data_IF_368274491837
#
_entry.id   IF_368274491837
#
_cell.length_a   1.000
_cell.length_b   1.000
_cell.length_c   1.000
_cell.angle_alpha   90.00
_cell.angle_beta   90.00
_cell.angle_gamma   90.00
#
_symmetry.space_group_name_H-M   'P 1'
#
loop_
_entity.id
_entity.type
_entity.pdbx_description
1 polymer ?
#
# COMPACT_ATOMS: atom_id res chain seq x y z
N UNK A 1 -23.11 -6.26 -4.31
CA UNK A 1 -21.12 -6.65 -4.06
C UNK A 1 -20.75 -7.33 -2.81
N UNK A 2 -21.34 -8.53 -3.35
CA UNK A 2 -21.24 -9.61 -2.08
C UNK A 2 -19.86 -9.11 -1.43
N UNK A 3 -19.54 -9.50 0.06
CA UNK A 3 -18.28 -8.79 0.62
C UNK A 3 -17.13 -10.04 0.37
N UNK A 4 -17.53 -11.02 -0.17
CA UNK A 4 -16.12 -12.31 -0.70
C UNK A 4 -15.81 -11.13 -1.84
N UNK A 5 -16.01 -10.42 -2.46
CA UNK A 5 -15.31 -9.71 -3.64
C UNK A 5 -14.57 -8.30 -3.72
N UNK A 6 -14.50 -7.60 -2.22
CA UNK A 6 -13.94 -6.90 -2.35
C UNK A 6 -12.60 -6.95 -2.32
N UNK A 7 -11.58 -8.15 -1.51
CA UNK A 7 -10.39 -8.24 -2.22
C UNK A 7 -10.08 -7.81 -3.47
N UNK A 8 -10.83 -8.23 -4.22
CA UNK A 8 -10.41 -7.85 -5.98
C UNK A 8 -9.68 -6.15 -5.89
N UNK A 9 -10.71 -5.36 -5.36
CA UNK A 9 -10.58 -3.99 -5.25
C UNK A 9 -8.86 -3.53 -5.13
N UNK A 10 -8.51 -4.29 -4.81
CA UNK A 10 -6.79 -4.33 -4.55
C UNK A 10 -6.07 -3.96 -5.96
N UNK A 11 -6.71 -4.92 -6.75
CA UNK A 11 -6.07 -5.38 -7.98
C UNK A 11 -6.51 -3.33 -9.04
N UNK A 12 -7.59 -3.02 -8.82
CA UNK A 12 -8.77 -1.85 -9.14
C UNK A 12 -7.42 -1.15 -8.63
N UNK A 13 -7.06 -1.08 -7.90
CA UNK A 13 -6.42 0.46 -7.12
C UNK A 13 -5.07 0.21 -8.11
N UNK A 14 -4.43 -0.88 -8.15
CA UNK A 14 -2.88 -1.36 -8.68
C UNK A 14 -3.40 -0.85 -10.51
N UNK A 15 -4.02 -0.90 -10.86
CA UNK A 15 -4.59 -0.86 -12.47
C UNK A 15 -4.85 0.89 -12.37
N UNK A 16 -5.15 0.95 -11.64
CA UNK A 16 -5.69 2.74 -12.00
C UNK A 16 -4.57 3.78 -11.57
N UNK A 17 -3.90 3.24 -10.49
CA UNK A 17 -2.77 3.81 -9.73
C UNK A 17 -1.40 4.24 -10.99
N UNK A 18 -1.18 2.80 -11.69
CA UNK A 18 0.20 2.72 -12.22
C UNK A 18 -0.39 3.59 -13.89
N UNK A 19 -1.38 3.65 -14.53
CA UNK A 19 -1.50 4.56 -15.62
C UNK A 19 -1.94 5.91 -14.95
N UNK A 20 -2.51 6.78 -13.63
CA UNK A 20 -2.25 7.69 -13.53
C UNK A 20 -0.77 8.15 -13.16
N UNK A 21 0.05 7.35 -12.66
CA UNK A 21 1.67 7.50 -12.49
C UNK A 21 2.00 7.99 -13.75
N UNK A 22 2.01 7.18 -14.88
CA UNK A 22 2.05 7.46 -16.28
C UNK A 22 2.00 9.10 -16.98
N UNK A 23 0.97 9.52 -16.76
CA UNK A 23 0.24 10.26 -17.47
C UNK A 23 0.09 11.58 -16.15
N UNK A 24 0.54 11.17 -14.97
CA UNK A 24 0.43 12.64 -14.45
C UNK A 24 1.76 13.80 -14.67
N UNK A 25 3.19 13.64 -15.67
CA UNK A 25 3.46 14.67 -16.20
C UNK A 25 2.76 15.38 -17.56
N UNK A 26 2.02 14.64 -18.56
CA UNK A 26 1.37 15.54 -19.38
C UNK A 26 -0.16 16.10 -18.81
N UNK A 27 -0.52 14.92 -18.58
CA UNK A 27 -2.35 15.06 -17.92
C UNK A 27 -2.80 15.59 -16.49
N UNK A 28 -2.23 16.49 -15.82
CA UNK A 28 -2.97 16.14 -14.06
C UNK A 28 -4.02 15.76 -14.21
N UNK A 29 -5.10 16.89 -14.79
CA UNK A 29 -6.73 16.50 -14.17
C UNK A 29 -6.80 15.14 -14.74
N UNK A 30 -6.47 14.20 -15.60
CA UNK A 30 -6.65 12.73 -15.74
C UNK A 30 -6.20 12.37 -15.06
N UNK A 31 -4.79 12.40 -14.25
CA UNK A 31 -3.81 11.57 -13.46
C UNK A 31 -4.93 11.17 -12.00
N UNK A 32 -5.53 12.51 -11.61
CA UNK A 32 -6.21 12.99 -10.46
C UNK A 32 -7.47 12.13 -10.29
N UNK A 33 -7.91 12.19 -11.62
CA UNK A 33 -9.38 11.50 -11.74
C UNK A 33 -9.19 10.04 -11.72
N UNK A 34 -8.23 9.26 -12.27
CA UNK A 34 -7.83 8.09 -12.36
C UNK A 34 -7.48 7.70 -10.77
N UNK A 35 -6.53 8.90 -10.14
CA UNK A 35 -6.33 8.52 -8.75
C UNK A 35 -6.76 8.26 -7.84
N UNK A 36 -7.94 9.54 -7.49
CA UNK A 36 -8.96 9.61 -6.81
C UNK A 36 -9.86 8.32 -7.22
N UNK A 37 -10.03 7.70 -8.38
CA UNK A 37 -10.58 6.29 -8.21
C UNK A 37 -9.90 5.33 -7.37
N UNK A 38 -8.98 5.01 -7.91
CA UNK A 38 -7.83 4.05 -7.03
C UNK A 38 -8.01 4.24 -5.65
N UNK A 39 -8.25 5.55 -5.42
CA UNK A 39 -8.27 5.71 -4.03
C UNK A 39 -9.06 5.15 -3.03
N UNK A 40 -10.34 5.55 -3.93
CA UNK A 40 -11.59 4.54 -3.67
C UNK A 40 -11.12 3.17 -3.33
N UNK A 41 -11.18 2.38 -4.36
CA UNK A 41 -10.62 1.10 -4.62
C UNK A 41 -10.29 0.66 -3.52
N UNK A 42 -8.52 1.99 -2.89
CA UNK A 42 -8.23 1.55 -2.08
C UNK A 42 -8.65 1.01 -0.44
N UNK A 43 -9.30 2.21 -0.54
CA UNK A 43 -10.24 2.39 1.00
C UNK A 43 -10.81 1.13 0.82
N UNK A 44 -11.52 0.75 0.12
CA UNK A 44 -12.59 -1.05 0.19
C UNK A 44 -11.50 -2.01 0.31
N UNK A 45 -10.81 -1.88 0.06
CA UNK A 45 -10.24 -3.32 -0.21
C UNK A 45 -9.26 -2.93 1.10
N UNK A 46 -8.84 -2.33 1.87
CA UNK A 46 -8.30 -1.77 3.40
C UNK A 46 -9.33 -2.52 4.06
N UNK A 47 -10.41 -1.72 3.62
CA UNK A 47 -11.68 -2.52 4.86
C UNK A 47 -11.91 -3.81 4.91
N UNK A 48 -12.15 -4.45 3.66
CA UNK A 48 -12.06 -5.41 3.50
C UNK A 48 -10.82 -6.69 4.18
N UNK A 49 -9.39 -6.10 4.35
CA UNK A 49 -8.52 -6.30 4.95
C UNK A 49 -8.67 -6.77 6.54
N UNK A 50 -9.27 -5.59 7.13
CA UNK A 50 -9.27 -5.09 8.38
C UNK A 50 -10.36 -6.05 8.84
N UNK A 51 -11.50 -6.34 8.01
CA UNK A 51 -12.57 -7.24 8.69
C UNK A 51 -11.77 -8.54 8.41
N UNK A 52 -10.88 -9.15 7.78
CA UNK A 52 -10.43 -10.33 7.84
C UNK A 52 -9.47 -10.59 9.33
N UNK A 53 -8.73 -8.67 9.33
CA UNK A 53 -7.64 -9.15 10.36
C UNK A 53 -8.58 -9.56 11.58
N UNK A 54 -9.57 -8.56 12.08
CA UNK A 54 -10.25 -8.54 13.20
C UNK A 54 -10.60 -9.78 14.04
N UNK A 55 -10.61 -10.97 12.64
CA UNK A 55 -11.02 -12.79 13.35
C UNK A 55 -9.88 -13.05 13.28
N UNK A 56 -8.52 -12.89 13.61
CA UNK A 56 -7.23 -13.12 14.52
C UNK A 56 -6.51 -12.65 14.71
N UNK A 57 -7.38 -11.23 15.10
CA UNK A 57 -6.65 -10.25 15.70
C UNK A 57 -7.52 -9.60 17.25
N UNK A 58 -8.14 -10.51 17.91
CA UNK A 58 -9.24 -10.12 18.97
C UNK A 58 -8.99 -8.79 19.42
N UNK A 59 -7.52 -8.29 20.17
CA UNK A 59 -7.17 -6.69 20.10
C UNK A 59 -7.41 -5.78 19.56
N UNK A 60 -7.79 -6.18 18.31
CA UNK A 60 -7.81 -4.87 17.26
C UNK A 60 -6.59 -4.20 16.97
N UNK A 61 -5.10 -4.51 17.46
CA UNK A 61 -3.84 -4.09 17.30
C UNK A 61 -3.59 -4.00 16.40
N UNK A 62 -3.31 -4.96 15.34
CA UNK A 62 -3.15 -5.08 14.04
C UNK A 62 -3.71 -4.32 13.19
N UNK A 63 -4.96 -4.90 13.35
CA UNK A 63 -6.18 -4.59 12.53
C UNK A 63 -5.94 -2.60 12.70
N UNK A 64 -5.98 -2.36 13.39
CA UNK A 64 -6.24 -0.86 13.82
C UNK A 64 -4.43 0.21 12.81
N UNK A 65 -3.54 -0.72 13.22
CA UNK A 65 -2.40 -0.17 12.64
C UNK A 65 -2.50 -0.32 11.02
N UNK A 66 -2.89 -1.13 10.64
CA UNK A 66 -3.39 -0.99 8.75
C UNK A 66 -4.03 0.03 8.69
N UNK A 67 -5.05 0.36 9.38
CA UNK A 67 -5.75 1.51 9.01
C UNK A 67 -5.44 2.07 9.30
N UNK A 68 -4.97 2.66 10.10
CA UNK A 68 -4.25 4.39 10.34
C UNK A 68 -2.90 4.48 9.63
N UNK A 69 -2.09 3.31 8.64
CA UNK A 69 -1.08 3.36 8.42
C UNK A 69 -1.80 3.55 6.66
N UNK A 70 -2.75 3.26 6.57
CA UNK A 70 -3.68 3.35 5.37
C UNK A 70 -4.23 4.59 5.15
N UNK A 71 -4.95 5.27 6.43
CA UNK A 71 -5.11 6.22 6.41
C UNK A 71 -4.41 7.59 5.88
N UNK A 72 -3.06 7.53 6.73
CA UNK A 72 -2.06 8.22 6.53
C UNK A 72 -1.57 8.44 4.98
N UNK A 73 -1.24 7.33 4.33
CA UNK A 73 -0.85 7.01 3.30
C UNK A 73 -1.26 7.56 2.13
N UNK A 74 -2.69 7.87 2.15
CA UNK A 74 -3.80 8.62 1.33
C UNK A 74 -3.37 9.65 0.97
N UNK A 75 -3.47 10.41 1.91
CA UNK A 75 -2.91 12.16 1.08
C UNK A 75 -1.50 12.32 1.18
N UNK A 76 -0.63 11.58 1.50
CA UNK A 76 0.75 11.63 1.08
C UNK A 76 0.94 11.33 -0.04
N UNK A 77 0.73 10.18 -0.73
CA UNK A 77 0.19 9.49 -2.03
C UNK A 77 -0.03 10.35 -3.28
N UNK A 78 -1.59 11.33 -2.39
CA UNK A 78 -2.44 12.48 -3.42
C UNK A 78 -1.26 13.46 -3.43
N UNK A 79 -0.83 14.35 -2.15
CA UNK A 79 0.71 14.96 -2.43
C UNK A 79 1.75 14.98 -3.56
N UNK A 80 2.29 13.31 -3.30
CA UNK A 80 3.26 13.29 -4.54
C UNK A 80 2.82 13.49 -5.93
N UNK A 81 1.61 13.11 -6.44
CA UNK A 81 0.97 13.99 -7.73
C UNK A 81 0.88 15.15 -8.38
N UNK A 82 0.90 15.79 -7.22
CA UNK A 82 0.47 17.46 -7.29
C UNK A 82 2.54 18.09 -7.06
N UNK A 83 3.35 17.46 -6.62
CA UNK A 83 4.97 18.02 -6.06
C UNK A 83 5.48 16.75 -5.81
N UNK A 84 6.46 16.14 -6.78
CA UNK A 84 7.25 14.86 -6.41
C UNK A 84 8.26 14.99 -5.63
N UNK A 85 8.69 16.72 -4.76
CA UNK A 85 9.69 16.81 -4.48
C UNK A 85 9.49 15.64 -2.89
N UNK A 86 10.55 15.39 -2.83
CA UNK A 86 11.14 13.95 -2.34
C UNK A 86 10.91 13.52 -0.57
N UNK A 87 10.40 15.54 -0.17
CA UNK A 87 10.23 15.27 1.66
C UNK A 87 8.92 14.26 1.53
N UNK A 88 8.42 14.07 1.20
CA UNK A 88 6.64 13.24 1.22
C UNK A 88 7.31 11.39 0.63
N UNK A 89 8.40 11.33 0.20
CA UNK A 89 8.64 9.98 -0.39
C UNK A 89 8.90 8.75 0.85
N UNK A 90 9.54 9.47 1.93
CA UNK A 90 10.13 8.65 3.72
C UNK A 90 9.16 8.69 4.23
N UNK A 91 7.81 9.80 4.32
CA UNK A 91 6.70 9.21 5.21
C UNK A 91 5.99 8.16 4.71
N UNK A 92 5.64 8.25 3.45
CA UNK A 92 4.78 7.50 2.13
C UNK A 92 5.20 6.12 2.60
N UNK A 93 6.44 6.14 2.38
CA UNK A 93 7.26 4.46 2.77
C UNK A 93 6.85 4.09 3.79
N UNK A 94 7.13 5.34 4.98
CA UNK A 94 6.97 4.21 6.33
C UNK A 94 5.28 3.94 6.90
N UNK A 95 4.36 4.82 5.91
CA UNK A 95 3.27 3.90 5.92
C UNK A 95 2.78 3.26 5.12
N UNK A 96 3.65 2.59 4.41
CA UNK A 96 3.18 1.45 3.58
C UNK A 96 3.75 0.54 3.88
N UNK A 97 5.07 0.96 4.58
CA UNK A 97 5.87 -0.39 5.64
C UNK A 97 5.05 -0.80 6.44
N UNK A 98 4.47 0.18 7.52
CA UNK A 98 3.31 -0.33 8.57
C UNK A 98 2.32 -1.03 8.19
N UNK A 99 1.29 -0.54 6.90
CA UNK A 99 0.45 -1.88 6.67
C UNK A 99 1.41 -2.76 6.15
N UNK A 100 2.27 -3.22 5.57
CA UNK A 100 2.32 -4.19 5.04
C UNK A 100 3.30 -5.12 6.34
N UNK A 101 3.61 -4.66 6.95
CA UNK A 101 4.57 -5.18 8.98
C UNK A 101 3.22 -5.64 9.65
N UNK A 102 2.23 -5.05 9.31
CA UNK A 102 1.16 -4.96 10.40
C UNK A 102 -0.20 -6.43 9.71
N UNK A 103 -0.04 -5.86 8.43
CA UNK A 103 -0.98 -7.66 8.37
C UNK A 103 -0.03 -8.71 8.87
N UNK A 104 1.36 -8.40 7.71
CA UNK A 104 2.41 -10.40 7.87
C UNK A 104 2.12 -10.43 9.56
N UNK A 105 2.56 -9.62 10.38
CA UNK A 105 2.36 -9.83 11.78
C UNK A 105 1.02 -10.70 11.99
N UNK A 106 0.18 -10.32 11.73
CA UNK A 106 -1.61 -10.33 12.20
C UNK A 106 -1.56 -11.96 11.24
N UNK A 107 -1.24 -12.02 10.44
CA UNK A 107 -1.75 -13.02 9.89
C UNK A 107 -0.21 -14.52 9.74
N UNK A 108 0.46 -14.09 10.07
CA UNK A 108 1.86 -14.95 11.25
C UNK A 108 1.04 -15.32 12.43
N UNK A 109 0.94 -14.79 13.22
CA UNK A 109 0.73 -14.90 14.66
C UNK A 109 -0.56 -15.87 14.53
N UNK A 110 -1.68 -15.53 13.97
CA UNK A 110 -2.77 -16.29 14.09
C UNK A 110 -2.64 -17.50 13.17
N UNK A 111 -1.03 -17.91 12.84
CA UNK A 111 -0.76 -19.44 11.93
C UNK A 111 -1.73 -19.96 10.72
N UNK A 112 -2.35 -18.16 9.84
CA UNK A 112 -3.05 -18.44 8.82
C UNK A 112 -2.24 -18.61 7.10
N UNK A 113 -0.90 -18.16 7.68
CA UNK A 113 0.08 -18.32 6.59
C UNK A 113 1.11 -18.96 6.56
N UNK A 114 1.94 -19.26 6.21
CA UNK A 114 2.97 -20.16 5.98
C UNK A 114 4.00 -19.14 6.56
N UNK A 115 4.69 -19.38 7.87
CA UNK A 115 5.64 -18.61 8.56
C UNK A 115 6.89 -17.96 7.15
N UNK A 116 7.07 -19.04 6.42
CA UNK A 116 8.34 -18.10 5.51
C UNK A 116 7.24 -16.68 4.62
N UNK A 117 6.10 -16.92 4.54
CA UNK A 117 5.46 -15.52 3.69
C UNK A 117 5.04 -15.04 4.54
N UNK A 118 4.80 -15.03 6.41
CA UNK A 118 4.55 -13.55 7.14
C UNK A 118 6.34 -13.58 6.95
N UNK A 119 7.06 -13.79 7.20
CA UNK A 119 8.87 -13.78 7.60
C UNK A 119 9.24 -12.59 5.97
N UNK A 120 8.89 -13.14 5.03
CA UNK A 120 8.89 -12.03 3.79
C UNK A 120 7.85 -11.23 3.70
N UNK A 121 6.93 -10.98 4.34
CA UNK A 121 5.94 -9.78 4.15
C UNK A 121 6.69 -8.74 5.13
N UNK A 122 7.25 -9.27 5.99
CA UNK A 122 8.14 -8.13 7.30
C UNK A 122 8.95 -7.87 6.63
N UNK A 123 10.01 -8.46 5.98
CA UNK A 123 11.15 -8.53 5.35
C UNK A 123 10.84 -7.20 4.19
N UNK A 124 9.74 -7.44 3.25
CA UNK A 124 9.50 -6.62 2.28
C UNK A 124 9.02 -5.28 2.89
N UNK A 125 7.96 -5.34 3.89
CA UNK A 125 7.55 -4.16 4.44
C UNK A 125 9.05 -3.03 4.96
N UNK A 126 10.06 -4.10 5.68
CA UNK A 126 11.59 -2.83 5.80
C UNK A 126 11.99 -2.40 4.70
N UNK A 127 11.98 -3.82 3.69
CA UNK A 127 12.79 -3.10 2.39
C UNK A 127 11.95 -1.80 1.61
N UNK A 128 11.08 -1.81 1.78
CA UNK A 128 10.12 -0.71 1.33
C UNK A 128 9.97 0.69 1.67
N UNK A 129 10.28 0.71 3.58
CA UNK A 129 10.83 1.55 4.29
C UNK A 129 12.04 1.75 4.28
N UNK A 130 13.46 1.31 3.98
CA UNK A 130 14.44 1.84 3.84
C UNK A 130 14.72 1.99 2.67
N UNK A 131 14.03 1.72 1.51
CA UNK A 131 14.26 2.22 -0.07
C UNK A 131 13.40 3.83 0.22
N UNK A 132 12.38 4.15 0.55
CA UNK A 132 11.42 5.07 1.03
C UNK A 132 12.54 6.02 2.27
N UNK A 133 13.00 5.92 2.74
CA UNK A 133 14.10 6.97 3.49
C UNK A 133 15.52 7.15 2.89
N UNK A 134 16.14 5.75 1.92
CA UNK A 134 17.07 6.49 1.07
C UNK A 134 16.69 7.39 -0.11
N UNK A 135 15.19 7.15 -0.35
CA UNK A 135 14.19 8.16 -1.65
C UNK A 135 14.25 9.17 -0.68
N UNK A 136 14.20 9.39 0.04
CA UNK A 136 13.43 10.77 1.03
C UNK A 136 15.09 11.92 1.64
N UNK A 137 15.98 10.88 1.62
CA UNK A 137 17.82 11.42 1.85
C UNK A 137 18.47 12.20 0.57
N UNK A 138 18.24 11.21 -0.55
CA UNK A 138 19.07 11.56 -1.88
C UNK A 138 18.58 13.02 -1.94
N UNK A 139 19.29 14.19 -2.10
CA UNK A 139 18.62 15.49 -2.57
C UNK A 139 18.20 15.12 -4.03
N UNK A 140 17.07 14.98 -4.23
CA UNK A 140 16.06 14.77 -5.60
C UNK A 140 16.20 15.16 -6.29
N UNK A 141 17.33 15.29 -7.33
CA UNK A 141 17.87 16.22 -8.32
C UNK A 141 17.34 14.37 -9.57
N UNK A 142 17.56 13.30 -8.50
CA UNK A 142 16.64 11.95 -9.33
C UNK A 142 15.34 11.90 -10.10
N UNK A 143 15.09 11.87 -11.34
CA UNK A 143 14.17 11.47 -11.58
C UNK A 143 13.22 10.52 -11.16
N UNK A 144 11.68 10.62 -11.46
CA UNK A 144 10.93 9.88 -10.45
C UNK A 144 11.27 8.24 -10.24
N UNK A 145 12.09 7.81 -10.71
CA UNK A 145 12.07 6.24 -10.88
C UNK A 145 12.77 5.46 -8.98
N UNK A 146 12.80 6.56 -8.52
CA UNK A 146 13.21 5.46 -7.08
C UNK A 146 12.19 5.27 -6.12
N UNK A 147 10.99 7.00 -6.57
CA UNK A 147 9.61 6.75 -5.90
C UNK A 147 8.94 6.18 -6.28
N UNK A 148 9.28 5.13 -7.72
CA UNK A 148 8.75 4.17 -8.21
C UNK A 148 8.69 2.66 -7.50
N UNK A 149 9.93 2.75 -6.94
CA UNK A 149 10.56 1.55 -6.34
C UNK A 149 9.82 1.42 -4.97
N UNK A 150 9.85 1.78 -4.12
CA UNK A 150 8.87 1.74 -3.18
C UNK A 150 7.85 1.77 -2.83
N UNK A 151 7.03 2.45 -4.34
CA UNK A 151 5.42 2.16 -4.58
C UNK A 151 5.18 0.95 -4.74
N UNK A 152 5.87 0.50 -6.18
CA UNK A 152 5.86 -0.77 -6.65
C UNK A 152 6.15 -1.81 -5.97
N UNK A 153 6.92 -2.04 -4.98
CA UNK A 153 7.25 -2.62 -4.26
C UNK A 153 5.62 -3.04 -3.03
N UNK A 154 4.97 -2.06 -2.79
CA UNK A 154 3.36 -1.56 -1.83
C UNK A 154 2.52 -2.28 -2.67
N UNK A 155 2.78 -1.82 -4.11
CA UNK A 155 1.89 -2.27 -5.08
C UNK A 155 1.45 -3.70 -5.22
N UNK A 156 2.88 -4.58 -5.59
CA UNK A 156 2.81 -5.95 -5.31
C UNK A 156 2.41 -6.63 -4.00
N UNK A 157 2.61 -5.80 -3.16
CA UNK A 157 1.76 -6.57 -1.61
C UNK A 157 0.51 -6.45 -1.90
N UNK A 158 -0.25 -5.08 -2.45
CA UNK A 158 -1.53 -5.37 -2.58
C UNK A 158 -2.08 -5.98 -3.25
N UNK A 159 -1.07 -6.52 -4.47
CA UNK A 159 -1.31 -7.56 -5.81
C UNK A 159 -1.76 -9.18 -4.90
N UNK A 160 -0.78 -9.49 -4.58
CA UNK A 160 0.12 -10.64 -3.55
C UNK A 160 -1.84 -11.11 -2.39
N UNK A 161 -1.63 -9.77 -1.35
CA UNK A 161 -2.70 -9.53 -0.32
C UNK A 161 -3.91 -9.91 -0.87
N UNK A 162 -4.56 -9.26 -2.03
CA UNK A 162 -5.60 -9.77 -2.51
C UNK A 162 -6.05 -10.79 -2.97
N UNK A 163 -5.11 -11.09 -4.13
CA UNK A 163 -5.13 -12.83 -4.64
C UNK A 163 -4.69 -13.78 -3.19
N UNK A 164 -4.38 -13.53 -2.30
CA UNK A 164 -4.42 -14.50 -0.91
C UNK A 164 -5.70 -14.13 -0.45
N UNK A 165 -6.66 -13.33 -0.55
CA UNK A 165 -7.89 -12.63 0.12
C UNK A 165 -8.89 -13.41 -0.78
N UNK A 166 -8.38 -13.62 -1.90
CA UNK A 166 -9.70 -14.30 -3.03
C UNK A 166 -9.69 -15.28 -3.02
N UNK A 167 -8.43 -16.16 -2.82
CA UNK A 167 -8.16 -18.10 -2.34
C UNK A 167 -9.06 -18.59 -1.43
N UNK A 168 -8.97 -17.53 -0.56
CA UNK A 168 -9.37 -18.45 1.07
C UNK A 168 -11.02 -17.47 1.01
#
# INVERSE_FOLDING_TARGET
MTQARLPALGYVYVALTVPALAVSPQHVRLAAALYTAAIFAYLWFIASLRARLMRFDPDGFFASTVVVGAAAFVPLQARLLVNPAGIVAAPSAACAATVIIGSSLAAWRARKIPRRFGQAGVVGGIAVLVVGMVEGAADWTFSGDAFFASSLGYMIWVVVTATYLLLR
#
